data_IF_579917730334
#
_entry.id   IF_579917730334
#
_cell.length_a   1.000
_cell.length_b   1.000
_cell.length_c   1.000
_cell.angle_alpha   90.00
_cell.angle_beta   90.00
_cell.angle_gamma   90.00
#
_symmetry.space_group_name_H-M   'P 1'
#
loop_
_entity.id
_entity.type
_entity.pdbx_description
1 polymer ?
#
# COMPACT_ATOMS: atom_id res chain seq x y z
N UNK A 1 12.82 1.30 1.73
CA UNK A 1 11.81 1.35 3.25
C UNK A 1 10.36 1.48 3.30
N UNK A 2 10.31 2.73 2.49
CA UNK A 2 8.43 2.57 2.28
C UNK A 2 7.83 1.74 1.47
N UNK A 3 8.56 1.39 0.59
CA UNK A 3 8.35 0.53 -0.36
C UNK A 3 8.04 -1.16 0.33
N UNK A 4 9.13 -1.48 1.05
CA UNK A 4 9.16 -2.76 1.84
C UNK A 4 8.16 -2.96 3.13
N UNK A 5 7.85 -1.77 3.68
CA UNK A 5 6.77 -1.51 4.80
C UNK A 5 5.26 -1.67 4.00
N UNK A 6 5.08 -1.12 3.22
CA UNK A 6 3.89 -0.88 2.57
C UNK A 6 3.69 -2.30 2.55
N UNK A 7 4.46 -2.90 1.27
CA UNK A 7 4.05 -4.68 0.70
C UNK A 7 3.91 -5.35 1.98
N UNK A 8 4.60 -5.23 3.37
CA UNK A 8 4.98 -6.00 4.61
C UNK A 8 3.37 -5.44 5.30
N UNK A 9 2.72 -4.70 5.46
CA UNK A 9 1.12 -4.61 5.62
C UNK A 9 0.24 -4.78 5.12
N UNK A 10 0.97 -4.48 3.41
CA UNK A 10 -0.58 -5.20 2.44
C UNK A 10 -0.76 -6.73 3.07
N UNK A 11 0.07 -7.73 3.29
CA UNK A 11 -0.39 -9.14 3.42
C UNK A 11 -1.22 -9.58 5.23
N UNK A 12 -1.21 -8.05 6.03
CA UNK A 12 -2.04 -8.57 7.08
C UNK A 12 -3.80 -7.69 6.07
N UNK A 13 -4.64 -8.73 6.10
CA UNK A 13 -5.78 -8.46 5.72
C UNK A 13 -7.00 -7.64 6.72
N UNK A 14 -6.47 -7.63 7.82
CA UNK A 14 -6.88 -6.66 8.81
C UNK A 14 -6.83 -5.21 8.56
N UNK A 15 -5.79 -4.91 7.85
CA UNK A 15 -4.94 -3.18 8.15
C UNK A 15 -5.75 -2.78 6.86
N UNK A 16 -6.27 -1.42 6.76
CA UNK A 16 -7.00 -0.66 5.61
C UNK A 16 -5.48 -0.51 4.44
N UNK A 17 -6.24 -0.13 3.57
CA UNK A 17 -5.43 0.85 2.34
C UNK A 17 -4.71 2.12 3.02
N UNK A 18 -6.07 3.06 3.40
CA UNK A 18 -6.30 4.07 4.33
C UNK A 18 -4.95 3.93 5.59
N UNK A 19 -5.68 3.00 6.53
CA UNK A 19 -4.34 2.73 7.51
C UNK A 19 -2.65 2.87 7.01
N UNK A 20 -2.59 1.73 6.18
CA UNK A 20 -1.34 1.99 5.79
C UNK A 20 -0.68 3.02 5.04
N UNK A 21 -1.09 4.06 4.24
CA UNK A 21 -1.11 5.39 4.49
C UNK A 21 -0.68 6.15 5.44
N UNK A 22 -1.22 6.36 6.47
CA UNK A 22 -1.31 6.90 7.24
C UNK A 22 -0.17 6.65 8.11
N UNK A 23 0.03 5.11 8.37
CA UNK A 23 1.17 4.39 9.10
C UNK A 23 2.47 5.09 8.71
N UNK A 24 2.66 5.18 7.02
CA UNK A 24 3.71 5.34 6.28
C UNK A 24 4.32 7.03 6.48
N UNK A 25 3.28 7.83 6.54
CA UNK A 25 3.35 9.43 6.86
C UNK A 25 3.07 9.62 5.52
N UNK A 26 1.86 9.43 4.74
CA UNK A 26 1.17 10.27 3.64
C UNK A 26 -0.17 11.00 4.38
N UNK A 27 -0.50 12.35 4.10
CA UNK A 27 -1.47 12.86 4.22
C UNK A 27 -2.62 12.26 3.65
N UNK A 28 -2.65 11.21 3.02
CA UNK A 28 -3.98 10.75 2.16
C UNK A 28 -3.75 9.76 1.54
N UNK A 29 -4.70 8.86 1.45
CA UNK A 29 -4.40 7.33 0.61
C UNK A 29 -4.09 7.40 -0.89
N UNK A 30 -4.84 8.55 -1.47
CA UNK A 30 -4.62 9.18 -3.14
C UNK A 30 -2.82 9.34 -3.66
N UNK A 31 -2.58 9.86 -2.73
CA UNK A 31 -0.64 9.97 -2.77
C UNK A 31 -0.10 8.73 -2.11
N UNK A 32 -0.83 8.16 -1.35
CA UNK A 32 -0.20 6.99 -1.26
C UNK A 32 -0.22 5.58 -2.38
N UNK A 33 -1.63 5.65 -2.80
CA UNK A 33 -1.67 4.88 -4.22
C UNK A 33 -0.70 5.14 -5.40
N UNK A 34 -0.60 5.98 -5.41
CA UNK A 34 0.38 7.66 -6.65
C UNK A 34 1.91 7.07 -6.18
N UNK A 35 2.12 6.96 -5.01
CA UNK A 35 3.53 6.06 -4.63
C UNK A 35 4.05 4.67 -4.67
N UNK A 36 2.88 4.23 -4.27
CA UNK A 36 2.76 2.77 -4.45
C UNK A 36 2.87 2.02 -5.81
N UNK A 37 1.81 2.84 -7.22
CA UNK A 37 1.89 2.45 -8.27
C UNK A 37 3.31 2.81 -8.65
N UNK A 38 4.00 3.39 -8.73
CA UNK A 38 5.13 4.03 -8.86
C UNK A 38 6.26 2.79 -8.67
N UNK A 39 6.53 2.26 -7.29
CA UNK A 39 7.20 1.49 -7.04
C UNK A 39 7.07 0.34 -7.70
N UNK A 40 5.33 -0.52 -7.45
CA UNK A 40 5.06 -1.85 -7.70
C UNK A 40 4.43 -2.12 -8.96
N UNK A 41 4.25 -1.01 -9.59
CA UNK A 41 3.15 -0.72 -11.04
C UNK A 41 2.09 -1.03 -11.11
N UNK A 42 1.50 -1.52 -9.78
CA UNK A 42 0.20 -1.50 -9.64
C UNK A 42 -0.59 -0.39 -8.42
N UNK A 43 -1.92 -0.46 -8.66
CA UNK A 43 -2.70 -0.18 -7.54
C UNK A 43 -2.19 -0.75 -5.82
N UNK A 44 -2.67 -0.51 -4.92
CA UNK A 44 -2.65 -1.62 -3.48
C UNK A 44 -3.47 -2.08 -3.23
N UNK A 45 -4.86 -1.60 -3.56
CA UNK A 45 -5.98 -2.27 -3.78
C UNK A 45 -5.81 -3.60 -4.85
N UNK A 46 -5.57 -3.42 -6.09
CA UNK A 46 -5.22 -4.39 -6.65
C UNK A 46 -4.58 -5.32 -6.76
N UNK A 47 -3.43 -4.66 -5.68
CA UNK A 47 -1.93 -5.80 -5.66
C UNK A 47 -2.47 -6.88 -4.03
N UNK A 48 -3.27 -5.92 -2.75
CA UNK A 48 -4.39 -7.21 -1.91
C UNK A 48 -5.23 -7.38 -2.37
N UNK A 49 -6.08 -7.43 -3.48
CA UNK A 49 -6.97 -8.43 -4.13
C UNK A 49 -6.39 -9.32 -4.92
N UNK A 50 -5.44 -9.13 -5.57
CA UNK A 50 -4.43 -10.12 -6.61
C UNK A 50 -3.75 -11.50 -5.29
N UNK A 51 -3.16 -11.07 -4.64
CA UNK A 51 -2.43 -12.15 -3.37
C UNK A 51 -1.51 -11.80 -4.26
N UNK A 52 -0.72 -11.59 -5.02
CA UNK A 52 0.13 -11.22 -5.40
C UNK A 52 1.78 -11.47 -4.82
N UNK A 53 2.08 -12.03 -4.24
CA UNK A 53 3.13 -12.16 -3.36
C UNK A 53 4.45 -12.68 -4.07
#
# INVERSE_FOLDING_TARGET
MRKETALAYLKDPEISICDIALLLGFSEQSAFNHAFKRWTGTTPGKYKKEGLL
#
